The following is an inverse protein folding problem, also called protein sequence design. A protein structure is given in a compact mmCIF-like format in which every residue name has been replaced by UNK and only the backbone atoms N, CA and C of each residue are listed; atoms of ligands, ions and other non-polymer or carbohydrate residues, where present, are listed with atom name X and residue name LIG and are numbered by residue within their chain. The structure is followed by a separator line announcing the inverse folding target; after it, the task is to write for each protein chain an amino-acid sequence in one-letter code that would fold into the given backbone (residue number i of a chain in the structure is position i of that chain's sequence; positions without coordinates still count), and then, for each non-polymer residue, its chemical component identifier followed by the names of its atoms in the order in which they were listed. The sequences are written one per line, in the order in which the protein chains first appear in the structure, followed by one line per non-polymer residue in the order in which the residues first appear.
data_IF_831571294368
#
_entry.id   IF_831571294368
#
_cell.length_a   1.000
_cell.length_b   1.000
_cell.length_c   1.000
_cell.angle_alpha   90.00
_cell.angle_beta   90.00
_cell.angle_gamma   90.00
#
_symmetry.space_group_name_H-M   'P 1'
#
loop_
_entity.id
_entity.type
_entity.pdbx_description
1 polymer ?
#
# COMPACT_ATOMS: atom_id res chain seq x y z
N UNK A 1 38.69 -10.10 28.88
CA UNK A 1 37.66 -10.05 27.49
C UNK A 1 36.41 -8.97 27.94
N UNK A 2 36.24 -8.40 26.57
CA UNK A 2 35.79 -7.79 26.47
C UNK A 2 34.12 -8.01 25.57
N UNK A 3 33.13 -7.26 27.27
CA UNK A 3 31.64 -7.75 27.38
C UNK A 3 31.13 -7.17 26.09
N UNK A 4 30.64 -8.15 25.05
CA UNK A 4 30.07 -7.85 24.04
C UNK A 4 28.78 -7.29 24.29
N UNK A 5 28.43 -6.42 23.76
CA UNK A 5 27.09 -5.56 23.97
C UNK A 5 25.90 -5.65 22.66
N UNK A 6 25.14 -7.00 23.74
CA UNK A 6 24.20 -7.99 22.59
C UNK A 6 23.13 -7.03 21.84
N UNK A 7 23.01 -5.86 23.08
CA UNK A 7 21.63 -4.80 22.66
C UNK A 7 22.22 -3.70 21.66
N UNK A 8 23.06 -3.33 21.46
CA UNK A 8 24.24 -2.65 20.17
C UNK A 8 24.19 -3.76 18.80
N UNK A 9 24.31 -4.54 19.08
CA UNK A 9 24.19 -5.73 17.69
C UNK A 9 22.51 -5.85 17.31
N UNK A 10 22.22 -6.00 18.54
CA UNK A 10 20.34 -6.22 18.00
C UNK A 10 20.20 -5.07 17.25
N UNK A 11 20.35 -4.05 17.72
CA UNK A 11 20.18 -2.86 17.05
C UNK A 11 20.99 -2.35 15.48
N UNK A 12 21.86 -2.75 15.63
CA UNK A 12 22.72 -2.77 14.35
C UNK A 12 22.22 -3.56 13.44
N UNK A 13 21.31 -4.96 13.68
CA UNK A 13 21.09 -6.10 12.85
C UNK A 13 19.37 -5.15 12.60
N UNK A 14 18.38 -4.56 13.28
CA UNK A 14 17.48 -4.21 13.73
C UNK A 14 17.26 -2.95 12.26
N UNK A 15 18.45 -2.13 12.63
CA UNK A 15 18.86 -1.22 10.84
C UNK A 15 18.48 -2.01 9.84
N UNK A 16 19.55 -2.65 9.85
CA UNK A 16 19.97 -3.69 8.58
C UNK A 16 18.35 -4.32 7.77
N UNK A 17 17.63 -4.58 8.78
CA UNK A 17 16.29 -5.56 8.20
C UNK A 17 15.67 -4.28 7.84
N UNK A 18 15.57 -2.80 8.63
CA UNK A 18 14.65 -1.70 8.21
C UNK A 18 15.00 -1.64 6.51
N UNK A 19 16.46 -1.17 6.59
CA UNK A 19 17.02 -0.75 5.06
C UNK A 19 16.71 -1.75 3.59
N UNK A 20 16.77 -3.21 4.09
CA UNK A 20 16.32 -4.21 3.27
C UNK A 20 14.64 -4.24 3.14
N UNK A 21 13.81 -4.20 4.06
CA UNK A 21 12.50 -3.89 3.78
C UNK A 21 12.38 -2.29 2.83
N UNK A 22 12.72 -1.50 3.17
CA UNK A 22 12.39 -0.48 2.44
C UNK A 22 12.83 -0.17 1.11
N UNK A 23 14.10 -1.56 0.49
CA UNK A 23 14.46 -1.30 -0.87
C UNK A 23 13.27 -2.39 -1.10
N UNK A 24 12.81 -3.13 -0.48
CA UNK A 24 11.80 -4.34 -1.16
C UNK A 24 10.33 -3.67 -1.25
N UNK A 25 10.43 -2.80 -0.39
CA UNK A 25 9.17 -1.52 -0.65
C UNK A 25 9.29 -0.95 -1.96
N UNK A 26 10.46 -0.14 -2.42
CA UNK A 26 10.15 0.09 -3.57
C UNK A 26 10.42 -0.42 -4.77
N UNK A 27 11.19 -1.54 -4.47
CA UNK A 27 11.13 -2.69 -5.92
C UNK A 27 9.25 -2.93 -5.96
N UNK A 28 8.75 -3.28 -5.32
CA UNK A 28 7.25 -4.04 -5.29
C UNK A 28 6.89 -2.50 -5.84
N UNK A 29 6.77 -1.28 -5.40
CA UNK A 29 6.41 -0.20 -6.26
C UNK A 29 6.63 0.45 -7.60
N UNK A 30 8.02 -0.15 -7.62
CA UNK A 30 8.35 0.05 -9.20
C UNK A 30 7.58 -0.96 -9.85
N UNK A 31 7.36 -2.29 -9.30
CA UNK A 31 6.49 -3.55 -10.53
C UNK A 31 5.33 -3.01 -10.47
N UNK A 32 4.59 -2.64 -9.62
CA UNK A 32 3.06 -2.14 -9.92
C UNK A 32 2.77 -1.16 -10.43
N UNK A 33 3.34 -0.05 -10.50
CA UNK A 33 3.34 1.29 -11.61
C UNK A 33 3.74 0.51 -12.99
N UNK A 34 4.71 -0.62 -13.37
CA UNK A 34 5.15 -0.93 -14.58
C UNK A 34 3.73 -2.31 -15.03
N UNK A 35 2.74 -2.72 -13.83
CA UNK A 35 1.92 -3.49 -14.23
C UNK A 35 0.93 -3.03 -14.66
N UNK A 36 0.60 -1.66 -14.36
CA UNK A 36 -0.39 -0.51 -14.65
C UNK A 36 0.05 -0.05 -15.54
N UNK A 37 0.94 0.36 -15.70
CA UNK A 37 1.43 0.64 -16.95
C UNK A 37 1.45 -0.28 -18.21
N UNK A 38 1.47 -1.50 -18.13
CA UNK A 38 1.33 -2.41 -19.11
C UNK A 38 -0.34 -3.18 -19.48
N UNK A 39 -1.00 -2.80 -18.45
CA UNK A 39 -2.22 -3.19 -18.35
C UNK A 39 -3.19 -1.89 -19.13
N UNK A 40 -2.71 -0.93 -18.83
CA UNK A 40 -3.24 0.28 -19.55
C UNK A 40 -3.03 0.31 -21.06
N UNK A 41 -1.68 -0.16 -21.33
CA UNK A 41 -1.18 -0.43 -22.55
C UNK A 41 -2.03 -1.30 -23.79
N UNK A 42 -2.27 -2.36 -23.19
CA UNK A 42 -2.71 -3.33 -23.35
C UNK A 42 -4.49 -3.31 -23.48
N UNK A 43 -5.13 -2.34 -22.43
CA UNK A 43 -6.33 -2.31 -22.16
C UNK A 43 -6.49 -0.53 -22.05
N UNK A 44 -6.62 -0.29 -23.31
CA UNK A 44 -6.97 1.69 -23.15
C UNK A 44 -7.62 1.96 -21.95
N UNK A 45 -9.18 0.85 -22.11
CA UNK A 45 -10.32 1.61 -21.37
C UNK A 45 -9.83 1.25 -19.44
N UNK A 46 -8.79 0.36 -18.70
CA UNK A 46 -8.51 -0.05 -17.71
C UNK A 46 -8.64 1.82 -16.82
N UNK A 47 -7.93 2.61 -17.02
CA UNK A 47 -8.14 3.66 -16.25
C UNK A 47 -8.99 4.19 -16.38
N UNK A 48 -10.40 4.34 -16.76
CA UNK A 48 -11.48 4.29 -16.99
C UNK A 48 -12.34 3.42 -16.04
N UNK A 49 -12.36 2.31 -16.21
CA UNK A 49 -12.82 1.38 -15.65
C UNK A 49 -12.79 1.59 -14.39
N UNK A 50 -10.89 1.61 -13.87
CA UNK A 50 -10.60 1.89 -12.48
C UNK A 50 -10.81 3.40 -11.43
N UNK A 51 -11.19 4.34 -12.46
CA UNK A 51 -11.91 5.50 -12.07
C UNK A 51 -13.25 4.91 -11.71
N UNK A 52 -14.65 4.50 -12.52
CA UNK A 52 -15.44 4.15 -12.40
C UNK A 52 -15.54 3.13 -11.00
N UNK A 53 -14.92 2.32 -11.13
CA UNK A 53 -14.91 1.73 -9.85
C UNK A 53 -14.54 2.38 -8.29
N UNK A 54 -14.12 3.08 -8.23
CA UNK A 54 -13.14 4.00 -7.26
C UNK A 54 -15.17 5.11 -7.06
N UNK A 55 -15.59 5.46 -8.11
CA UNK A 55 -16.87 6.64 -7.87
C UNK A 55 -17.74 5.52 -7.28
N UNK A 56 -17.67 4.17 -7.63
CA UNK A 56 -18.56 3.51 -7.25
C UNK A 56 -18.75 2.97 -5.55
N UNK A 57 -17.04 2.93 -4.96
CA UNK A 57 -16.91 2.56 -4.20
C UNK A 57 -17.18 3.55 -2.98
N UNK A 58 -16.66 4.91 -3.22
CA UNK A 58 -17.18 6.17 -2.44
C UNK A 58 -18.54 6.55 -2.48
N UNK A 59 -19.35 5.98 -3.74
CA UNK A 59 -20.77 6.11 -3.26
C UNK A 59 -21.62 5.49 -2.52
N UNK A 60 -20.94 3.77 -2.41
CA UNK A 60 -21.31 2.87 -1.49
C UNK A 60 -21.00 3.01 -0.12
N UNK A 61 -19.58 3.82 0.12
CA UNK A 61 -19.44 4.48 1.68
C UNK A 61 -20.09 5.11 1.79
N UNK A 62 -20.29 6.39 1.64
CA UNK A 62 -21.16 7.93 1.78
C UNK A 62 -23.05 6.89 1.97
N UNK A 63 -23.25 5.97 1.37
CA UNK A 63 -24.76 5.15 1.64
C UNK A 63 -24.21 4.81 2.72
N UNK A 64 -23.22 3.69 2.64
CA UNK A 64 -23.45 2.80 4.20
C UNK A 64 -23.13 4.09 5.25
N UNK A 65 -22.39 4.97 5.53
CA UNK A 65 -22.18 6.28 6.17
C UNK A 65 -23.40 6.90 6.61
N UNK A 66 -24.07 7.32 5.86
CA UNK A 66 -25.31 7.86 6.14
C UNK A 66 -26.42 6.88 6.69
N UNK A 67 -26.33 5.82 5.94
CA UNK A 67 -27.60 4.75 6.76
C UNK A 67 -26.97 4.64 8.21
N UNK A 68 -26.24 4.94 8.83
CA UNK A 68 -25.62 4.54 9.96
C UNK A 68 -25.86 5.97 10.91
N UNK A 69 -25.66 6.84 10.12
CA UNK A 69 -25.60 7.96 10.94
C UNK A 69 -27.84 8.24 10.79
N UNK A 70 -28.29 8.08 9.83
CA UNK A 70 -30.10 8.27 10.27
C UNK A 70 -30.33 6.95 10.84
N UNK A 71 -29.77 6.06 11.13
CA UNK A 71 -30.51 4.85 12.35
C UNK A 71 -29.93 5.10 14.02
N UNK A 72 -29.08 6.84 13.90
CA UNK A 72 -28.93 7.40 15.30
C UNK A 72 -29.81 8.15 15.40
N UNK A 73 -30.82 8.82 14.48
CA UNK A 73 -32.02 9.41 15.14
C UNK A 73 -33.03 8.86 15.06
#
# INVERSE_FOLDING_TARGET
MAKKNIHQEEIVFAKKQLVLLATLKGKVSELILKWEGNIGAETPDYHLLMNQLESVEKQIFSKIGAWKKTSLL
#
